data_IF_729322504584
#
_entry.id   IF_729322504584
#
_cell.length_a   1.000
_cell.length_b   1.000
_cell.length_c   1.000
_cell.angle_alpha   90.00
_cell.angle_beta   90.00
_cell.angle_gamma   90.00
#
_symmetry.space_group_name_H-M   'P 1'
#
loop_
_entity.id
_entity.type
_entity.pdbx_description
1 polymer ?
#
# COMPACT_ATOMS: atom_id res chain seq x y z
N UNK A 1 5.61 10.60 7.26
CA UNK A 1 6.03 10.79 5.54
C UNK A 1 5.45 11.37 5.13
N UNK A 2 5.36 12.86 4.51
CA UNK A 2 4.22 13.52 3.55
C UNK A 2 4.43 12.99 1.91
N UNK A 3 3.63 12.12 1.48
CA UNK A 3 3.60 11.96 0.08
C UNK A 3 2.71 12.82 -1.00
N UNK A 4 3.79 13.30 -1.82
CA UNK A 4 2.82 14.55 -3.02
C UNK A 4 2.12 13.52 -4.00
N UNK A 5 1.03 13.73 -4.39
CA UNK A 5 -0.04 13.05 -5.82
C UNK A 5 -0.17 13.60 -6.72
N UNK A 6 0.56 13.62 -7.78
CA UNK A 6 0.11 14.69 -8.68
C UNK A 6 -1.63 14.15 -9.00
N UNK A 7 -2.59 15.34 -9.20
CA UNK A 7 -3.91 15.88 -9.08
C UNK A 7 -4.22 16.43 -10.85
N UNK A 8 -4.31 15.68 -11.83
CA UNK A 8 -4.31 16.79 -13.19
C UNK A 8 -5.73 16.98 -12.86
N UNK A 9 -6.14 18.02 -12.82
CA UNK A 9 -7.57 18.87 -12.53
C UNK A 9 -7.26 19.70 -13.71
N UNK A 10 -7.95 20.04 -14.82
CA UNK A 10 -7.82 20.64 -16.10
C UNK A 10 -7.42 22.21 -15.64
N UNK A 11 -6.39 22.58 -16.03
CA UNK A 11 -5.91 23.83 -16.06
C UNK A 11 -5.51 24.47 -14.35
N UNK A 12 -5.02 23.93 -13.81
CA UNK A 12 -3.81 24.35 -12.51
C UNK A 12 -3.19 22.79 -12.21
N UNK A 13 -2.26 23.04 -12.34
CA UNK A 13 -1.18 21.36 -11.69
C UNK A 13 -1.49 21.63 -9.98
N UNK A 14 -2.64 20.95 -9.11
CA UNK A 14 -2.72 20.45 -8.31
C UNK A 14 -2.20 19.43 -7.74
N UNK A 15 -1.77 19.24 -6.60
CA UNK A 15 -0.79 18.21 -6.19
C UNK A 15 -1.38 17.89 -4.84
N UNK A 16 -2.28 16.52 -4.91
CA UNK A 16 -3.00 16.02 -3.74
C UNK A 16 -1.77 15.43 -2.73
N UNK A 17 -1.22 16.43 -1.86
CA UNK A 17 -0.32 15.79 -0.53
C UNK A 17 -1.68 15.28 0.42
N UNK A 18 -1.17 14.01 0.45
CA UNK A 18 -1.95 13.26 1.69
C UNK A 18 -0.67 12.89 2.73
N UNK A 19 -0.94 13.54 3.97
CA UNK A 19 -0.01 14.01 5.14
C UNK A 19 -0.67 12.89 6.32
N UNK A 20 -0.34 11.84 6.36
CA UNK A 20 -0.52 10.67 7.21
C UNK A 20 0.14 11.05 8.55
N UNK A 21 -0.06 11.43 9.63
CA UNK A 21 0.94 11.84 10.66
C UNK A 21 1.28 10.12 11.06
N UNK A 22 2.11 9.97 11.04
CA UNK A 22 2.45 8.73 11.58
C UNK A 22 2.01 8.27 13.38
N UNK A 23 1.83 9.80 13.97
CA UNK A 23 2.02 9.61 15.24
C UNK A 23 0.17 9.69 15.52
N UNK A 24 -0.73 9.94 14.46
CA UNK A 24 -2.10 9.78 14.77
C UNK A 24 -2.54 8.68 13.83
N UNK A 25 -2.27 8.20 13.16
CA UNK A 25 -2.92 7.18 12.08
C UNK A 25 -1.62 5.79 12.06
N UNK A 26 -2.20 5.25 13.48
CA UNK A 26 -0.22 3.96 12.80
C UNK A 26 -1.09 2.79 11.64
N UNK A 27 0.15 2.87 10.52
CA UNK A 27 -0.22 1.39 9.70
C UNK A 27 -1.14 0.50 10.31
N UNK A 28 -1.96 -0.49 9.60
CA UNK A 28 -2.51 -1.17 9.91
C UNK A 28 -1.19 -2.41 10.81
N UNK A 29 -1.66 -2.75 11.41
CA UNK A 29 -0.91 -3.96 11.91
C UNK A 29 -0.90 -5.33 10.54
N UNK A 30 0.15 -6.51 10.81
CA UNK A 30 -0.05 -7.17 10.03
C UNK A 30 -1.25 -8.08 10.02
N UNK A 31 -1.31 -8.57 11.28
CA UNK A 31 -2.38 -9.46 11.85
C UNK A 31 -4.01 -8.48 11.65
N UNK A 32 -4.12 -7.37 11.18
CA UNK A 32 -5.21 -6.40 10.77
C UNK A 32 -5.87 -6.97 9.44
N UNK A 33 -4.27 -6.55 8.57
CA UNK A 33 -4.60 -6.84 7.24
C UNK A 33 -4.96 -8.23 6.78
N UNK A 34 -4.60 -9.08 7.85
CA UNK A 34 -5.05 -10.60 7.39
C UNK A 34 -6.32 -11.04 7.64
N UNK A 35 -6.39 -10.30 8.67
CA UNK A 35 -8.27 -10.70 9.75
C UNK A 35 -8.84 -9.59 8.59
N UNK A 36 -8.66 -8.60 7.82
CA UNK A 36 -9.50 -7.82 7.21
C UNK A 36 -9.81 -8.13 5.68
N UNK A 37 -8.96 -8.61 5.51
CA UNK A 37 -8.61 -8.80 3.34
C UNK A 37 -8.29 -10.11 3.06
N UNK A 38 -8.44 -11.33 4.54
CA UNK A 38 -8.00 -12.45 4.05
C UNK A 38 -6.72 -12.91 3.72
N UNK A 39 -6.12 -12.05 3.88
CA UNK A 39 -3.95 -12.15 3.43
C UNK A 39 -3.44 -13.65 4.00
N UNK A 40 -2.54 -13.72 3.07
CA UNK A 40 -1.74 -14.70 4.19
C UNK A 40 -0.70 -13.40 4.80
N UNK A 41 -0.11 -14.37 5.82
CA UNK A 41 1.38 -13.07 6.73
C UNK A 41 1.95 -12.67 5.62
N UNK A 42 3.05 -13.30 4.52
CA UNK A 42 3.48 -12.87 3.39
C UNK A 42 3.03 -12.00 2.49
N UNK A 43 1.73 -11.94 2.33
CA UNK A 43 1.23 -10.69 1.14
C UNK A 43 0.67 -9.44 2.49
N UNK A 44 0.21 -10.02 3.95
CA UNK A 44 0.18 -8.80 4.69
C UNK A 44 1.15 -8.32 5.03
N UNK A 45 2.73 -8.37 4.93
CA UNK A 45 3.70 -7.86 4.84
C UNK A 45 4.50 -7.33 4.07
N UNK A 46 3.86 -8.10 2.76
CA UNK A 46 4.33 -6.85 1.65
C UNK A 46 3.28 -5.88 1.53
N UNK A 47 2.01 -6.12 1.89
CA UNK A 47 1.07 -4.62 1.84
C UNK A 47 1.35 -3.57 2.82
N UNK A 48 1.79 -4.30 3.99
CA UNK A 48 2.34 -2.95 5.02
C UNK A 48 3.93 -2.51 4.33
N UNK A 49 4.91 -3.26 3.55
CA UNK A 49 5.87 -2.19 3.14
C UNK A 49 5.40 -1.28 1.98
N UNK A 50 4.72 -1.71 1.46
CA UNK A 50 3.95 -1.46 0.15
C UNK A 50 3.17 0.03 0.60
N UNK A 51 2.61 0.07 2.02
CA UNK A 51 2.05 1.50 2.67
C UNK A 51 2.94 2.45 2.84
N UNK A 52 3.95 1.42 3.56
CA UNK A 52 5.64 2.18 3.95
C UNK A 52 6.23 3.27 2.78
N UNK A 53 5.52 3.32 1.41
CA UNK A 53 6.03 4.06 0.02
C UNK A 53 7.14 3.13 -0.05
N UNK A 54 7.65 2.41 0.15
CA UNK A 54 8.67 1.48 -0.93
C UNK A 54 8.07 0.60 -2.16
N UNK A 55 8.45 1.34 -3.47
CA UNK A 55 9.01 0.65 -4.36
C UNK A 55 8.64 -0.81 -4.45
N UNK A 56 8.03 -1.87 -5.14
CA UNK A 56 8.83 -3.23 -5.33
C UNK A 56 9.73 -3.86 -5.04
N UNK A 57 10.70 -2.65 -5.79
CA UNK A 57 12.29 -2.87 -5.77
C UNK A 57 13.26 -3.06 -4.55
N UNK A 58 12.97 -2.35 -3.99
CA UNK A 58 13.37 -1.95 -2.47
C UNK A 58 12.71 -3.38 -1.40
N UNK A 59 11.58 -3.63 -1.52
CA UNK A 59 11.21 -4.93 -0.82
C UNK A 59 11.25 -5.77 -1.22
N UNK A 60 11.66 -6.17 -2.81
CA UNK A 60 12.37 -7.41 -2.94
C UNK A 60 13.84 -7.82 -2.83
N UNK A 61 14.64 -6.56 -2.66
CA UNK A 61 16.02 -6.35 -1.76
C UNK A 61 15.96 -6.89 -0.24
N UNK A 62 15.26 -6.61 0.24
CA UNK A 62 15.29 -6.48 1.74
C UNK A 62 14.95 -7.92 1.83
N UNK A 63 13.71 -8.06 1.34
CA UNK A 63 13.40 -10.29 1.61
C UNK A 63 14.40 -10.85 0.81
N UNK A 64 15.30 -10.85 0.12
CA UNK A 64 16.38 -11.48 -1.17
C UNK A 64 15.41 -12.29 -1.77
N UNK A 65 14.55 -11.76 -2.28
CA UNK A 65 13.49 -12.31 -3.28
C UNK A 65 13.57 -11.58 -4.55
N UNK A 66 13.31 -12.50 -5.67
CA UNK A 66 12.94 -11.49 -7.00
C UNK A 66 11.74 -10.34 -7.00
N UNK A 67 11.76 -9.66 -8.06
CA UNK A 67 11.44 -8.24 -8.17
C UNK A 67 9.33 -9.19 -8.76
N UNK A 68 9.73 -10.42 -10.05
CA UNK A 68 8.88 -11.22 -9.98
C UNK A 68 7.98 -11.87 -9.26
N UNK A 69 9.06 -12.74 -7.81
CA UNK A 69 8.27 -13.07 -6.54
C UNK A 69 7.19 -11.94 -5.86
N UNK A 70 7.62 -10.39 -5.95
CA UNK A 70 6.80 -9.46 -5.55
C UNK A 70 5.75 -9.34 -6.06
N UNK A 71 5.70 -9.45 -7.57
CA UNK A 71 4.47 -8.69 -8.12
C UNK A 71 3.54 -10.27 -7.86
N UNK A 72 4.18 -11.14 -7.75
CA UNK A 72 3.65 -12.29 -7.59
C UNK A 72 2.22 -12.21 -6.14
N UNK A 73 3.23 -11.88 -5.26
CA UNK A 73 2.29 -11.40 -4.23
C UNK A 73 1.19 -10.06 -4.38
N UNK A 74 1.91 -9.15 -5.12
CA UNK A 74 0.79 -8.18 -5.56
C UNK A 74 -0.42 -8.56 -6.25
N UNK A 75 -0.19 -9.17 -6.97
CA UNK A 75 -1.05 -10.10 -7.82
C UNK A 75 -2.49 -10.55 -7.30
N UNK A 76 -1.94 -11.25 -5.75
CA UNK A 76 -3.18 -11.91 -4.93
C UNK A 76 -3.24 -11.22 -4.49
N UNK A 77 -2.73 -10.28 -3.63
CA UNK A 77 -3.40 -9.02 -2.91
C UNK A 77 -4.37 -7.96 -3.48
N UNK A 78 -4.09 -7.96 -5.06
CA UNK A 78 -4.71 -7.38 -5.54
C UNK A 78 -6.07 -8.17 -5.58
N UNK A 79 -6.42 -9.25 -5.99
CA UNK A 79 -7.17 -9.93 -6.28
C UNK A 79 -8.06 -10.04 -4.89
N UNK A 80 -7.23 -10.55 -3.46
CA UNK A 80 -7.79 -10.18 -2.42
C UNK A 80 -8.79 -9.12 -1.85
N UNK A 81 -8.31 -8.26 -2.16
CA UNK A 81 -8.72 -6.84 -1.31
C UNK A 81 -9.58 -6.23 -2.72
N UNK A 82 -9.89 -6.61 -4.19
CA UNK A 82 -10.97 -6.21 -5.14
C UNK A 82 -10.10 -4.61 -5.89
N UNK A 83 -8.69 -5.08 -5.97
CA UNK A 83 -8.02 -3.96 -6.34
C UNK A 83 -7.11 -3.90 -7.54
N UNK A 84 -6.65 -3.32 -8.53
CA UNK A 84 -5.83 -3.30 -9.59
C UNK A 84 -4.65 -2.56 -9.80
N UNK A 85 -4.58 -1.46 -8.62
CA UNK A 85 -3.14 -0.91 -8.99
C UNK A 85 -2.58 -0.43 -7.78
N UNK A 86 -1.30 -0.22 -7.25
CA UNK A 86 -0.78 -0.07 -5.83
C UNK A 86 -1.58 0.90 -5.36
N UNK A 87 -1.72 1.95 -5.78
CA UNK A 87 -2.12 3.31 -5.50
C UNK A 87 -3.58 3.39 -5.19
N UNK A 88 -4.49 2.15 -5.67
CA UNK A 88 -5.69 2.04 -4.94
C UNK A 88 -5.82 0.96 -4.05
N UNK A 89 -4.41 -0.14 -3.78
CA UNK A 89 -4.43 -0.69 -2.48
C UNK A 89 -4.07 0.55 -1.21
N UNK A 90 -3.42 1.43 -1.55
CA UNK A 90 -2.33 1.95 -0.38
C UNK A 90 -3.84 2.92 0.23
N UNK A 91 -4.74 3.78 -0.81
CA UNK A 91 -6.09 4.63 -0.64
C UNK A 91 -7.04 3.41 0.07
N UNK A 92 -7.56 1.78 -0.45
CA UNK A 92 -8.36 1.16 0.30
C UNK A 92 -7.67 1.22 1.71
N UNK A 93 -6.36 0.76 2.12
CA UNK A 93 -5.88 0.50 3.64
C UNK A 93 -6.00 1.45 4.41
N UNK A 94 -5.61 2.55 4.04
CA UNK A 94 -5.65 3.94 4.59
C UNK A 94 -6.62 4.32 4.80
N UNK A 95 -7.68 4.73 3.83
CA UNK A 95 -9.16 5.11 3.74
C UNK A 95 -9.96 4.75 4.60
N UNK A 96 -9.41 3.08 4.85
CA UNK A 96 -10.41 2.93 5.80
C UNK A 96 -9.68 2.01 7.18
N UNK A 97 -9.28 2.97 7.49
CA UNK A 97 -8.41 3.28 8.98
C UNK A 97 -9.52 4.53 9.45
N UNK A 98 -10.33 4.99 8.58
CA UNK A 98 -11.30 5.84 9.30
C UNK A 98 -12.50 5.55 10.00
N UNK A 99 -12.44 4.83 10.93
CA UNK A 99 -13.87 4.39 11.37
C UNK A 99 -13.64 4.00 12.70
#
# INVERSE_FOLDING_TARGET
MVRVVPVSATGTPAALVIVVDPDRNPLPTVEALIRRYGLTRTEAEVARRVLDGDGLGPIARERSVSITTIRTHMKHIFEKTGTRRQAELVRLILGATTS
#
